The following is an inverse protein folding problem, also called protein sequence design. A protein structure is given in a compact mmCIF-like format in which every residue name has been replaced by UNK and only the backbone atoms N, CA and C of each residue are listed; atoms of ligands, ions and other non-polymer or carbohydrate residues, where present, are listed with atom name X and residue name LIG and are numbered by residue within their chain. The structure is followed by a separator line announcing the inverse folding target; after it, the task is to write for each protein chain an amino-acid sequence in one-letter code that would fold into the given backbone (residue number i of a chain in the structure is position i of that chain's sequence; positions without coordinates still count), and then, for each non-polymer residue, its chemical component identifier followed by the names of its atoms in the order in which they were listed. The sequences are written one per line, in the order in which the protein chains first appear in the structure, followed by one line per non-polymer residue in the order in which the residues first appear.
data_IF_363489153717
#
_entry.id   IF_363489153717
#
_cell.length_a   1.000
_cell.length_b   1.000
_cell.length_c   1.000
_cell.angle_alpha   90.00
_cell.angle_beta   90.00
_cell.angle_gamma   90.00
#
_symmetry.space_group_name_H-M   'P 1'
#
loop_
_entity.id
_entity.type
_entity.pdbx_description
1 polymer ?
#
# COMPACT_ATOMS: atom_id res chain seq x y z
N UNK A 1 -7.04 -28.73 49.46
CA UNK A 1 -7.50 -28.12 48.26
C UNK A 1 -6.49 -27.32 47.29
N UNK A 2 -5.68 -28.07 46.23
CA UNK A 2 -5.12 -27.81 45.41
C UNK A 2 -6.03 -26.67 44.90
N UNK A 3 -5.51 -25.60 44.58
CA UNK A 3 -5.62 -24.23 43.61
C UNK A 3 -5.18 -24.48 42.29
N UNK A 4 -6.55 -25.08 41.23
CA UNK A 4 -5.69 -24.93 40.27
C UNK A 4 -5.60 -23.64 39.59
N UNK A 5 -4.09 -23.05 39.69
CA UNK A 5 -4.02 -21.77 39.00
C UNK A 5 -3.76 -22.09 37.62
N UNK A 6 -5.11 -21.55 37.47
CA UNK A 6 -5.02 -21.14 35.73
C UNK A 6 -3.85 -20.99 35.09
N UNK A 7 -3.29 -21.67 33.95
CA UNK A 7 -2.05 -21.00 33.84
C UNK A 7 -1.84 -19.75 33.24
N UNK A 8 -1.92 -18.98 33.55
CA UNK A 8 -1.71 -17.76 32.75
C UNK A 8 -0.58 -17.54 32.00
N UNK A 9 -1.03 -17.80 30.47
CA UNK A 9 -0.01 -18.03 29.02
C UNK A 9 0.98 -16.60 29.29
N UNK A 10 2.19 -16.88 28.93
CA UNK A 10 3.29 -15.54 28.25
C UNK A 10 2.69 -14.60 28.08
N UNK A 11 3.16 -13.14 27.72
CA UNK A 11 2.63 -12.09 27.02
C UNK A 11 2.14 -12.19 25.87
N UNK A 12 3.64 -12.99 25.23
CA UNK A 12 3.06 -13.04 23.66
C UNK A 12 1.87 -14.29 23.17
N UNK A 13 1.91 -15.14 24.01
CA UNK A 13 1.19 -16.13 23.84
C UNK A 13 -0.59 -15.33 24.33
N UNK A 14 -0.84 -14.56 25.40
CA UNK A 14 -2.15 -13.76 24.94
C UNK A 14 -2.41 -12.90 24.22
N UNK A 15 -1.41 -12.25 23.44
CA UNK A 15 -1.42 -11.56 21.93
C UNK A 15 -1.94 -12.37 21.22
N UNK A 16 -0.79 -13.51 21.20
CA UNK A 16 -1.41 -14.48 19.88
C UNK A 16 -2.87 -14.74 19.90
N UNK A 17 -3.10 -15.26 21.32
CA UNK A 17 -4.54 -15.96 21.65
C UNK A 17 -5.56 -14.77 21.04
N UNK A 18 -5.32 -13.43 21.52
CA UNK A 18 -6.00 -12.63 21.10
C UNK A 18 -6.15 -11.75 19.62
N UNK A 19 -5.48 -11.89 18.59
CA UNK A 19 -5.47 -11.66 17.95
C UNK A 19 -5.66 -12.76 16.75
N UNK A 20 -5.45 -14.06 17.27
CA UNK A 20 -5.75 -15.29 16.31
C UNK A 20 -7.72 -15.17 16.87
N UNK A 21 -8.17 -15.15 17.69
CA UNK A 21 -9.23 -15.17 17.82
C UNK A 21 -10.21 -13.92 16.77
N UNK A 22 -9.47 -13.06 16.05
CA UNK A 22 -9.88 -11.82 15.65
C UNK A 22 -9.53 -11.89 14.16
N UNK A 23 -8.78 -13.07 13.48
CA UNK A 23 -8.78 -13.65 12.11
C UNK A 23 -9.74 -13.81 11.28
N UNK A 24 -9.58 -13.28 10.15
CA UNK A 24 -10.86 -13.11 9.57
C UNK A 24 -10.31 -13.33 8.19
N UNK A 25 -9.23 -14.60 7.46
CA UNK A 25 -8.71 -14.75 6.96
C UNK A 25 -9.48 -15.28 5.43
N UNK A 26 -9.34 -14.97 4.44
CA UNK A 26 -10.35 -15.22 3.09
C UNK A 26 -11.66 -14.52 3.20
N UNK A 27 -12.09 -13.56 4.11
CA UNK A 27 -13.53 -12.95 4.33
C UNK A 27 -13.04 -11.47 3.47
N UNK A 28 -13.94 -10.92 2.98
CA UNK A 28 -14.24 -9.98 2.37
C UNK A 28 -14.28 -8.52 3.05
N UNK A 29 -12.97 -8.39 3.18
CA UNK A 29 -13.25 -6.94 4.32
C UNK A 29 -13.61 -5.79 3.57
N UNK A 30 -14.33 -5.60 2.56
CA UNK A 30 -14.51 -4.85 1.68
C UNK A 30 -16.24 -4.50 1.97
N UNK A 31 -16.67 -6.14 2.25
CA UNK A 31 -18.45 -6.16 2.62
C UNK A 31 -18.30 -6.32 4.58
N UNK A 32 -17.33 -6.42 5.30
CA UNK A 32 -17.66 -6.31 6.05
C UNK A 32 -17.67 -4.63 6.71
N UNK A 33 -16.89 -3.94 5.94
CA UNK A 33 -17.11 -2.38 6.10
C UNK A 33 -18.03 -1.99 5.72
N UNK A 34 -18.78 -2.40 4.82
CA UNK A 34 -20.25 -2.16 4.48
C UNK A 34 -21.23 -2.42 5.47
N UNK A 35 -20.89 -3.45 5.75
CA UNK A 35 -21.84 -4.15 7.20
C UNK A 35 -21.36 -3.35 8.61
N UNK A 36 -20.46 -2.65 8.88
CA UNK A 36 -19.72 -1.70 10.04
C UNK A 36 -19.09 -2.87 11.05
N UNK A 37 -18.95 -3.92 10.67
CA UNK A 37 -17.81 -5.23 11.24
C UNK A 37 -16.66 -5.05 11.28
N UNK A 38 -16.22 -4.90 10.70
CA UNK A 38 -14.42 -4.76 9.62
C UNK A 38 -13.64 -4.22 11.34
N UNK A 39 -14.43 -3.17 11.88
CA UNK A 39 -13.06 -3.16 13.18
C UNK A 39 -12.64 -3.99 14.48
N UNK A 40 -13.43 -5.33 14.19
CA UNK A 40 -12.97 -6.52 15.02
C UNK A 40 -12.19 -7.22 14.79
N UNK A 41 -12.10 -7.46 13.10
CA UNK A 41 -11.29 -7.95 12.33
C UNK A 41 -10.33 -8.14 11.68
N UNK A 42 -9.34 -9.32 11.33
CA UNK A 42 -8.10 -8.95 10.85
C UNK A 42 -7.65 -9.49 9.78
N UNK A 43 -7.84 -9.14 8.66
CA UNK A 43 -8.41 -9.75 7.17
C UNK A 43 -7.06 -10.07 6.06
N UNK A 44 -5.67 -9.95 7.10
CA UNK A 44 -4.88 -10.64 6.02
C UNK A 44 -3.05 -10.93 7.38
N UNK A 45 -2.53 -11.79 6.59
CA UNK A 45 -1.45 -12.73 7.24
C UNK A 45 -0.48 -11.51 7.65
N UNK A 46 -0.32 -10.52 6.57
CA UNK A 46 0.87 -9.45 6.87
C UNK A 46 0.37 -8.53 7.81
N UNK A 47 -1.12 -8.13 8.22
CA UNK A 47 -1.21 -6.87 9.27
C UNK A 47 -1.54 -7.94 10.35
N UNK A 48 -1.75 -9.18 10.22
CA UNK A 48 -1.62 -10.21 11.45
C UNK A 48 -0.36 -9.94 12.21
N UNK A 49 1.05 -10.09 10.86
CA UNK A 49 2.10 -10.46 11.59
C UNK A 49 3.11 -8.50 12.13
N UNK A 50 2.08 -7.64 11.76
CA UNK A 50 2.80 -6.40 11.98
C UNK A 50 2.56 -6.14 12.88
N UNK A 51 0.97 -6.46 13.49
CA UNK A 51 0.44 -5.96 14.95
C UNK A 51 0.99 -6.67 16.02
N UNK A 52 0.96 -8.04 16.06
CA UNK A 52 1.98 -8.79 16.52
C UNK A 52 3.16 -8.60 17.05
N UNK A 53 4.01 -7.87 15.75
CA UNK A 53 5.67 -7.22 16.17
C UNK A 53 4.93 -6.11 17.26
N UNK A 54 3.94 -5.33 16.71
CA UNK A 54 4.34 -4.04 17.61
C UNK A 54 3.44 -4.05 18.87
N UNK A 55 2.46 -5.45 19.41
CA UNK A 55 2.31 -5.41 20.38
C UNK A 55 2.85 -6.35 21.14
N UNK A 56 3.90 -7.25 20.76
CA UNK A 56 5.11 -7.89 21.61
C UNK A 56 6.47 -6.93 22.00
N UNK A 57 6.23 -5.80 21.14
CA UNK A 57 7.05 -4.36 21.85
C UNK A 57 6.84 -3.56 22.79
N UNK A 58 5.35 -3.29 23.00
CA UNK A 58 4.91 -2.61 23.94
C UNK A 58 4.48 -3.93 24.89
N UNK A 59 4.18 -5.59 24.66
CA UNK A 59 4.29 -5.81 26.08
C UNK A 59 5.76 -5.89 26.24
N UNK A 60 6.78 -6.15 25.94
CA UNK A 60 7.94 -6.21 26.15
C UNK A 60 8.59 -5.12 26.83
N UNK A 61 8.10 -3.72 26.97
CA UNK A 61 8.54 -2.88 27.81
C UNK A 61 7.92 -2.71 28.84
N UNK A 62 6.24 -3.23 28.99
CA UNK A 62 5.50 -3.04 29.85
C UNK A 62 6.19 -4.47 31.17
N UNK A 63 6.71 -5.68 30.33
CA UNK A 63 7.04 -6.39 31.33
C UNK A 63 8.65 -6.11 31.84
N UNK A 64 9.34 -5.43 30.95
CA UNK A 64 10.51 -4.40 31.75
C UNK A 64 10.66 -3.69 32.84
N UNK A 65 9.61 -2.80 32.23
CA UNK A 65 9.43 -1.52 33.23
C UNK A 65 8.48 -1.56 34.77
N UNK A 66 7.56 -2.44 33.79
CA UNK A 66 6.60 -2.54 35.30
C UNK A 66 6.28 -3.93 36.12
N UNK A 67 6.98 -4.89 34.82
CA UNK A 67 6.60 -6.43 35.27
C UNK A 67 5.20 -7.03 35.26
N UNK A 68 4.86 -6.62 34.11
CA UNK A 68 3.36 -6.89 33.86
C UNK A 68 3.39 -8.57 33.49
N UNK A 69 2.39 -8.87 33.34
CA UNK A 69 2.21 -10.81 33.50
C UNK A 69 0.65 -10.48 32.73
N UNK A 70 0.06 -9.51 32.61
CA UNK A 70 -1.62 -10.17 32.08
C UNK A 70 -1.86 -8.61 31.02
N UNK A 71 -1.93 -8.96 29.69
CA UNK A 71 -2.73 -7.82 28.93
C UNK A 71 -3.44 -6.75 29.53
N UNK A 72 -4.54 -7.19 30.79
CA UNK A 72 -5.01 -5.81 31.16
C UNK A 72 -4.06 -4.74 32.20
N UNK A 73 -2.99 -5.50 32.94
CA UNK A 73 -2.14 -4.83 33.44
C UNK A 73 -1.28 -3.90 32.67
N UNK A 74 -1.20 -3.95 31.20
CA UNK A 74 -0.31 -3.47 30.18
C UNK A 74 -1.01 -2.68 29.87
N UNK A 75 -2.71 -2.59 29.70
CA UNK A 75 -3.43 -1.56 28.71
C UNK A 75 -3.20 -0.45 29.41
N UNK A 76 -2.87 -0.14 30.82
CA UNK A 76 -2.64 1.57 31.99
C UNK A 76 -1.50 2.08 31.57
N UNK A 77 -0.36 0.88 30.73
CA UNK A 77 0.68 1.76 29.93
C UNK A 77 0.66 2.26 28.76
N UNK A 78 -0.43 2.20 27.84
CA UNK A 78 -0.70 2.14 26.46
C UNK A 78 -0.12 4.06 26.03
N UNK A 79 -0.39 4.69 26.63
CA UNK A 79 -0.83 6.06 26.71
C UNK A 79 1.11 6.73 26.48
N UNK A 80 1.41 6.19 27.23
CA UNK A 80 2.90 6.48 28.28
C UNK A 80 3.93 5.91 26.77
N UNK A 81 3.72 4.32 26.42
CA UNK A 81 4.56 3.81 25.65
C UNK A 81 4.30 4.97 24.42
N UNK A 82 2.91 5.03 23.37
CA UNK A 82 2.84 5.63 22.74
C UNK A 82 3.43 6.98 22.88
N UNK A 83 3.46 7.97 23.99
CA UNK A 83 3.89 9.31 23.83
C UNK A 83 5.49 8.80 23.47
N UNK A 84 6.04 7.94 24.78
CA UNK A 84 7.57 7.65 24.19
C UNK A 84 8.29 7.59 23.00
N UNK A 85 6.99 6.71 22.32
CA UNK A 85 7.77 6.81 20.69
C UNK A 85 7.54 7.82 19.56
N UNK A 86 6.95 8.50 20.43
CA UNK A 86 6.95 10.14 19.54
C UNK A 86 7.83 10.85 20.19
N UNK A 87 8.29 11.01 21.43
CA UNK A 87 9.67 11.62 22.01
C UNK A 87 10.85 11.15 21.05
N UNK A 88 10.98 10.21 21.19
CA UNK A 88 11.83 8.90 20.24
C UNK A 88 12.18 9.46 18.99
N UNK A 89 11.42 10.28 18.84
CA UNK A 89 11.32 10.75 17.02
C UNK A 89 10.62 9.51 15.89
N UNK A 90 9.93 8.66 16.69
CA UNK A 90 9.31 7.18 16.01
C UNK A 90 8.57 8.41 14.99
N UNK A 91 8.90 7.54 13.39
CA UNK A 91 7.81 8.06 12.29
C UNK A 91 6.57 8.23 12.03
N UNK A 92 5.53 9.65 11.80
CA UNK A 92 4.04 9.41 11.87
C UNK A 92 3.68 8.10 11.42
N UNK A 93 4.24 7.64 10.69
CA UNK A 93 3.87 6.38 10.13
C UNK A 93 3.84 4.95 10.89
N UNK A 94 4.83 4.35 11.65
CA UNK A 94 5.09 3.75 12.75
C UNK A 94 4.40 4.33 14.18
N UNK A 95 4.08 5.42 14.53
CA UNK A 95 3.45 6.22 15.44
C UNK A 95 1.89 5.61 15.37
N UNK A 96 1.31 5.69 14.07
CA UNK A 96 -0.12 5.36 13.57
C UNK A 96 -0.16 3.72 13.72
N UNK A 97 0.82 3.14 13.03
CA UNK A 97 0.51 1.50 13.57
C UNK A 97 0.82 1.21 14.66
N UNK A 98 1.86 1.73 15.30
CA UNK A 98 1.43 1.32 17.01
C UNK A 98 0.27 1.19 17.71
N UNK A 99 0.33 2.78 17.36
CA UNK A 99 -1.88 2.96 17.70
C UNK A 99 -2.78 2.33 17.61
N UNK A 100 -2.56 2.04 16.05
CA UNK A 100 -3.60 1.22 15.73
C UNK A 100 -3.97 -0.54 15.87
N UNK A 101 -2.37 -0.64 15.84
CA UNK A 101 -2.18 -2.35 16.52
C UNK A 101 -2.74 -2.81 18.19
N UNK A 102 -2.22 -1.74 18.65
CA UNK A 102 -2.86 -1.69 20.59
C UNK A 102 -4.22 -1.11 20.41
N UNK A 103 -4.68 -0.83 19.82
CA UNK A 103 -6.27 -0.36 18.87
C UNK A 103 -7.28 -1.71 19.04
N UNK A 104 -6.40 -2.12 18.33
CA UNK A 104 -6.80 -4.44 17.93
C UNK A 104 -6.70 -4.76 18.99
N UNK A 105 -5.79 -4.74 19.72
CA UNK A 105 -5.43 -5.55 20.77
C UNK A 105 -6.43 -5.45 21.93
N UNK A 106 -7.28 -4.39 21.85
CA UNK A 106 -7.66 -4.19 23.67
C UNK A 106 -9.35 -3.78 22.73
N UNK A 107 -9.32 -4.14 21.44
CA UNK A 107 -11.07 -3.53 20.99
C UNK A 107 -11.30 -2.52 20.72
N UNK A 108 -10.50 -1.64 20.61
CA UNK A 108 -10.75 -0.20 20.52
C UNK A 108 -10.13 0.91 20.09
N UNK A 109 -10.79 2.26 19.45
CA UNK A 109 -10.28 3.42 18.47
C UNK A 109 -9.26 3.46 19.12
N UNK A 110 -8.06 4.27 18.08
CA UNK A 110 -6.65 4.32 18.58
C UNK A 110 -6.88 5.85 18.99
N UNK A 111 -8.13 6.53 18.79
CA UNK A 111 -8.00 8.06 19.94
C UNK A 111 -8.97 7.85 20.91
N UNK A 112 -9.06 6.30 21.81
CA UNK A 112 -9.55 5.95 22.88
C UNK A 112 -8.06 6.48 23.97
N UNK A 113 -7.38 6.32 23.72
CA UNK A 113 -5.69 6.01 24.01
C UNK A 113 -5.41 7.84 24.63
N UNK A 114 -5.84 9.05 23.72
CA UNK A 114 -6.02 10.48 24.01
C UNK A 114 -4.34 10.36 24.25
N UNK A 115 -3.26 9.90 22.84
CA UNK A 115 -2.40 10.28 22.06
C UNK A 115 -2.88 10.42 21.05
N UNK A 116 -2.11 12.10 20.80
CA UNK A 116 -1.87 12.30 18.84
C UNK A 116 -0.79 12.22 18.58
N UNK A 117 -1.17 11.34 17.32
CA UNK A 117 0.52 10.58 16.50
C UNK A 117 0.49 12.24 15.47
N UNK A 118 1.36 12.16 14.90
CA UNK A 118 1.45 12.95 14.04
C UNK A 118 1.53 13.28 12.69
N UNK A 119 0.86 14.20 11.96
CA UNK A 119 0.70 14.39 10.82
C UNK A 119 1.81 13.55 9.57
N UNK A 120 0.99 12.92 8.95
CA UNK A 120 1.83 11.66 8.00
C UNK A 120 1.36 13.07 6.36
N UNK A 121 2.98 13.32 6.34
CA UNK A 121 3.27 13.94 5.20
C UNK A 121 3.82 13.20 3.58
N UNK A 122 3.03 13.52 3.07
CA UNK A 122 4.37 12.93 1.33
C UNK A 122 5.24 13.11 1.41
N UNK A 123 5.74 14.82 1.71
CA UNK A 123 7.25 14.73 1.55
C UNK A 123 8.26 13.41 2.14
N UNK A 124 7.70 13.10 3.58
CA UNK A 124 8.24 12.68 3.96
C UNK A 124 8.55 10.74 3.71
N UNK A 125 7.81 10.44 2.88
CA UNK A 125 7.50 9.40 2.38
C UNK A 125 8.95 9.23 1.46
N UNK A 126 10.75 8.28 1.88
CA UNK A 126 11.55 8.07 1.29
C UNK A 126 11.69 6.94 0.69
N UNK A 127 10.93 5.61 0.45
CA UNK A 127 10.81 4.87 0.03
C UNK A 127 10.75 4.74 -1.48
N UNK A 128 11.48 4.44 -2.45
CA UNK A 128 11.47 4.50 -3.72
C UNK A 128 12.07 5.93 -4.45
N UNK A 129 12.73 7.12 -3.54
CA UNK A 129 12.29 8.09 -4.01
C UNK A 129 13.81 8.35 -3.74
N UNK A 130 14.75 8.83 -4.80
CA UNK A 130 16.03 8.93 -4.61
C UNK A 130 17.14 7.67 -4.59
N UNK A 131 18.18 7.85 -4.10
CA UNK A 131 19.06 6.53 -4.47
C UNK A 131 18.91 6.20 -3.01
N UNK A 132 18.81 4.76 -3.07
CA UNK A 132 18.47 3.86 -1.77
C UNK A 132 20.09 2.91 -1.49
N UNK A 133 20.27 2.67 -0.15
CA UNK A 133 21.44 1.63 -0.11
C UNK A 133 21.38 0.36 -0.31
N UNK A 134 19.83 -0.18 -0.63
CA UNK A 134 19.62 -1.51 -0.93
C UNK A 134 19.50 -1.61 -2.48
N UNK A 135 19.87 -0.44 -3.28
CA UNK A 135 20.33 -0.66 -4.80
C UNK A 135 21.47 -1.16 -4.94
N UNK A 136 22.41 -0.68 -4.00
CA UNK A 136 23.69 -1.11 -4.33
C UNK A 136 23.72 -3.01 -4.50
N UNK A 137 23.05 -3.39 -4.33
CA UNK A 137 22.96 -5.13 -3.92
C UNK A 137 21.70 -5.21 -5.46
N UNK A 138 21.17 -4.89 -6.78
CA UNK A 138 20.63 -4.87 -7.44
C UNK A 138 21.20 -4.32 -8.78
N UNK A 139 21.95 -5.01 -9.57
CA UNK A 139 22.69 -4.24 -10.81
C UNK A 139 21.21 -4.11 -12.19
N UNK A 140 20.47 -3.05 -12.27
CA UNK A 140 19.51 -2.57 -13.46
C UNK A 140 20.06 -3.56 -14.48
N UNK A 141 21.34 -3.42 -15.00
CA UNK A 141 21.80 -3.41 -16.26
C UNK A 141 21.94 -5.20 -16.54
N UNK A 142 22.14 -6.21 -15.42
CA UNK A 142 22.02 -7.37 -15.69
C UNK A 142 20.72 -8.25 -15.53
N UNK A 143 19.79 -7.24 -15.00
CA UNK A 143 18.60 -7.18 -15.15
C UNK A 143 17.56 -6.44 -16.14
N UNK A 144 18.02 -5.96 -17.56
CA UNK A 144 17.07 -5.25 -17.87
C UNK A 144 15.98 -5.48 -18.56
N UNK A 145 15.78 -6.85 -18.53
CA UNK A 145 14.76 -7.54 -19.39
C UNK A 145 13.17 -7.22 -17.95
N UNK A 146 13.81 -7.45 -16.57
CA UNK A 146 12.84 -7.58 -15.61
C UNK A 146 12.60 -6.25 -15.33
N UNK A 147 13.65 -5.38 -15.70
CA UNK A 147 13.18 -3.70 -15.21
C UNK A 147 12.46 -3.26 -16.58
N UNK A 148 12.89 -3.55 -17.82
CA UNK A 148 11.80 -3.16 -19.04
C UNK A 148 10.63 -3.45 -18.75
N UNK A 149 10.52 -4.45 -18.35
CA UNK A 149 9.24 -5.65 -18.72
C UNK A 149 8.16 -4.70 -17.32
N UNK A 150 8.26 -4.29 -16.05
CA UNK A 150 7.92 -3.96 -15.23
C UNK A 150 7.77 -2.39 -15.35
N UNK A 151 8.51 -1.92 -16.25
CA UNK A 151 8.53 -0.43 -17.05
C UNK A 151 7.39 -0.25 -17.70
N UNK A 152 6.81 -1.04 -18.50
CA UNK A 152 6.38 -1.47 -19.92
C UNK A 152 4.72 -2.20 -19.32
N UNK A 153 4.44 -2.92 -17.86
CA UNK A 153 3.18 -3.11 -17.52
C UNK A 153 2.74 -3.00 -16.10
N UNK A 154 3.48 -2.13 -15.64
CA UNK A 154 3.27 -1.29 -14.32
C UNK A 154 2.79 -2.78 -13.06
N UNK A 155 3.12 -4.11 -13.23
CA UNK A 155 2.92 -5.18 -11.99
C UNK A 155 3.54 -4.98 -11.15
N UNK A 156 2.72 -5.44 -9.87
CA UNK A 156 3.39 -5.69 -8.76
C UNK A 156 4.43 -6.82 -8.77
N UNK A 157 5.24 -6.53 -7.19
CA UNK A 157 6.01 -7.96 -7.20
C UNK A 157 5.54 -8.89 -6.95
N UNK A 158 4.13 -9.18 -5.91
CA UNK A 158 3.67 -10.60 -6.00
C UNK A 158 2.38 -10.99 -7.11
N UNK A 159 2.35 -9.68 -8.20
CA UNK A 159 1.88 -9.88 -9.81
C UNK A 159 2.90 -10.99 -10.42
N UNK A 160 4.18 -10.08 -10.46
CA UNK A 160 4.80 -10.83 -11.26
C UNK A 160 5.35 -12.13 -11.25
N UNK A 161 5.19 -12.50 -9.48
CA UNK A 161 5.69 -13.92 -8.72
C UNK A 161 4.79 -14.69 -9.21
N UNK A 162 3.18 -14.75 -9.51
CA UNK A 162 2.74 -15.25 -10.20
C UNK A 162 2.42 -15.50 -11.15
N UNK A 163 2.72 -14.47 -12.28
CA UNK A 163 2.73 -14.19 -13.71
C UNK A 163 3.37 -15.18 -14.83
N UNK A 164 1.59 -15.82 -15.59
CA UNK A 164 2.32 -16.74 -16.34
C UNK A 164 1.86 -16.09 -17.65
N UNK A 165 2.58 -16.59 -18.83
CA UNK A 165 2.76 -15.76 -20.23
C UNK A 165 1.35 -16.14 -21.01
N UNK A 166 0.74 -17.09 -20.75
CA UNK A 166 -0.81 -17.05 -20.95
C UNK A 166 -1.75 -16.05 -20.77
N UNK A 167 -1.10 -15.25 -19.60
CA UNK A 167 -2.25 -14.09 -19.17
C UNK A 167 -1.74 -12.98 -20.30
N UNK A 168 -1.34 -12.90 -21.63
CA UNK A 168 -1.13 -11.91 -22.36
C UNK A 168 -2.47 -11.79 -23.79
N UNK A 169 -2.93 -10.89 -23.40
CA UNK A 169 -3.94 -10.24 -23.96
C UNK A 169 -3.99 -9.75 -25.34
N UNK A 170 -4.79 -9.72 -26.23
CA UNK A 170 -4.61 -8.44 -27.48
C UNK A 170 -6.10 -8.18 -27.65
N UNK A 171 -6.33 -7.03 -27.27
CA UNK A 171 -7.58 -6.30 -27.37
C UNK A 171 -7.65 -5.22 -27.98
N UNK A 172 -8.56 -4.66 -28.59
CA UNK A 172 -8.71 -2.95 -29.29
C UNK A 172 -7.12 -2.50 -29.79
N UNK A 173 -6.55 -3.19 -30.31
CA UNK A 173 -5.30 -3.04 -30.86
C UNK A 173 -4.38 -3.25 -29.91
N UNK A 174 -4.48 -3.20 -28.62
CA UNK A 174 -3.58 -3.22 -27.49
C UNK A 174 -3.24 -4.32 -27.22
N UNK A 175 -2.40 -4.39 -26.56
CA UNK A 175 -1.92 -5.78 -25.74
C UNK A 175 -2.25 -5.14 -24.17
N UNK A 176 -2.61 -6.27 -23.44
CA UNK A 176 -2.93 -6.10 -22.08
C UNK A 176 -2.30 -7.57 -21.19
N UNK A 177 -2.03 -7.23 -20.09
CA UNK A 177 -1.39 -8.54 -19.21
C UNK A 177 -2.89 -8.46 -18.04
N UNK A 178 -3.74 -10.09 -18.16
CA UNK A 178 -4.79 -10.51 -17.34
C UNK A 178 -4.10 -10.74 -15.49
N UNK A 179 -4.09 -9.94 -15.20
CA UNK A 179 -3.69 -9.85 -13.47
C UNK A 179 -5.00 -10.09 -12.94
N UNK A 180 -4.59 -11.58 -12.46
CA UNK A 180 -5.95 -11.91 -11.50
C UNK A 180 -5.59 -12.86 -10.24
N UNK A 181 -4.03 -13.34 -10.40
CA UNK A 181 -3.33 -13.49 -8.98
C UNK A 181 -2.28 -12.44 -8.83
N UNK A 182 -1.92 -12.79 -7.12
CA UNK A 182 -1.54 -12.31 -6.91
C UNK A 182 -1.51 -10.37 -6.17
N UNK A 183 -2.80 -10.15 -6.94
CA UNK A 183 -3.25 -8.72 -6.58
C UNK A 183 -3.85 -8.06 -5.28
N UNK A 184 -3.37 -6.95 -5.24
CA UNK A 184 -3.99 -6.42 -3.55
C UNK A 184 -4.93 -6.74 -3.55
N UNK A 185 -6.01 -7.67 -2.22
CA UNK A 185 -7.38 -7.59 -2.35
C UNK A 185 -7.92 -8.54 -3.36
N UNK A 186 -7.49 -9.32 -3.98
CA UNK A 186 -7.92 -10.67 -4.90
C UNK A 186 -8.80 -9.31 -6.17
N UNK A 187 -8.50 -8.23 -6.51
CA UNK A 187 -8.94 -7.25 -7.23
C UNK A 187 -8.15 -7.67 -8.81
N UNK A 188 -9.19 -8.09 -10.11
CA UNK A 188 -8.85 -8.75 -10.91
C UNK A 188 -8.41 -7.52 -11.75
N UNK A 189 -7.43 -7.17 -12.85
CA UNK A 189 -7.73 -6.24 -13.46
C UNK A 189 -7.09 -6.54 -15.12
N UNK A 190 -6.94 -5.58 -16.00
CA UNK A 190 -6.38 -5.66 -17.44
C UNK A 190 -5.42 -4.57 -17.29
N UNK A 191 -4.20 -4.70 -17.38
CA UNK A 191 -3.05 -3.69 -17.39
C UNK A 191 -2.44 -3.43 -18.90
N UNK A 192 -3.00 -2.54 -19.63
CA UNK A 192 -2.33 -2.13 -20.61
C UNK A 192 -1.03 -2.53 -20.74
N UNK A 193 -0.09 -2.88 -22.16
CA UNK A 193 1.50 -2.88 -22.27
C UNK A 193 1.33 -1.38 -23.11
N UNK A 194 2.72 -0.54 -22.37
CA UNK A 194 3.36 0.41 -23.35
C UNK A 194 5.12 0.10 -23.36
N UNK A 195 5.49 1.39 -23.99
CA UNK A 195 6.97 1.24 -24.25
C UNK A 195 7.17 0.36 -24.73
N UNK A 196 8.29 -1.09 -24.13
CA UNK A 196 9.03 -2.07 -25.33
C UNK A 196 7.96 -3.39 -25.03
N UNK A 197 6.88 -3.02 -26.33
CA UNK A 197 5.79 -4.20 -26.27
C UNK A 197 6.60 -5.31 -27.12
N UNK A 198 7.55 -5.46 -27.85
CA UNK A 198 8.16 -6.43 -28.64
C UNK A 198 8.75 -7.14 -26.88
N UNK A 199 9.38 -6.84 -25.81
CA UNK A 199 10.03 -7.34 -25.16
C UNK A 199 9.34 -8.24 -24.42
N UNK A 200 7.59 -7.36 -23.99
CA UNK A 200 6.59 -7.83 -23.08
C UNK A 200 6.70 -9.19 -24.07
N UNK A 201 5.40 -9.08 -25.25
CA UNK A 201 5.44 -9.86 -25.84
C UNK A 201 6.13 -11.08 -26.02
N UNK A 202 7.51 -11.24 -26.42
CA UNK A 202 8.51 -12.03 -26.66
C UNK A 202 8.43 -12.60 -25.28
N UNK A 203 9.09 -12.23 -24.18
CA UNK A 203 8.81 -12.61 -22.44
C UNK A 203 7.65 -13.67 -22.50
N UNK A 204 6.31 -13.09 -22.53
CA UNK A 204 5.05 -13.85 -22.44
C UNK A 204 4.56 -15.03 -23.26
N UNK A 205 5.16 -14.80 -24.69
CA UNK A 205 4.68 -16.27 -25.62
C UNK A 205 5.97 -16.95 -25.37
N UNK A 206 7.09 -16.68 -25.07
CA UNK A 206 8.13 -17.77 -24.54
C UNK A 206 7.81 -18.34 -23.14
N UNK A 207 7.05 -17.99 -22.44
CA UNK A 207 6.59 -18.30 -21.14
C UNK A 207 5.48 -19.59 -21.42
N UNK A 208 4.82 -18.83 -22.23
CA UNK A 208 3.53 -19.94 -22.67
C UNK A 208 2.50 -20.20 -21.31
N UNK A 209 2.48 -20.90 -20.37
CA UNK A 209 1.76 -21.66 -19.66
C UNK A 209 2.66 -21.78 -18.21
N UNK A 210 3.91 -21.22 -18.11
CA UNK A 210 4.86 -21.13 -17.50
C UNK A 210 5.15 -20.08 -16.67
N UNK A 211 5.90 -19.34 -15.81
CA UNK A 211 6.27 -18.33 -14.91
C UNK A 211 6.77 -17.93 -16.20
N UNK A 212 6.28 -16.37 -16.12
CA UNK A 212 7.46 -15.45 -16.82
C UNK A 212 9.21 -14.98 -16.27
N UNK A 213 8.68 -15.14 -14.79
CA UNK A 213 9.50 -15.03 -14.22
C UNK A 213 10.18 -16.10 -13.12
N UNK A 214 11.04 -16.88 -13.19
CA UNK A 214 10.54 -18.17 -12.00
C UNK A 214 11.64 -17.46 -10.59
N UNK A 215 12.22 -16.11 -10.30
CA UNK A 215 12.49 -15.29 -9.37
C UNK A 215 12.24 -13.90 -9.57
N UNK A 216 11.78 -12.83 -8.91
CA UNK A 216 11.82 -11.78 -8.83
C UNK A 216 12.76 -11.60 -7.59
N UNK A 217 13.80 -10.76 -7.82
CA UNK A 217 15.02 -10.22 -6.95
C UNK A 217 14.58 -9.17 -6.02
N UNK A 218 14.49 -9.68 -4.67
CA UNK A 218 14.24 -8.58 -3.41
C UNK A 218 14.87 -6.92 -3.95
N UNK A 219 16.05 -6.93 -4.12
CA UNK A 219 16.05 -6.06 -4.69
C UNK A 219 15.85 -4.99 -5.17
N UNK A 220 15.43 -5.52 -6.17
CA UNK A 220 14.68 -4.96 -7.32
C UNK A 220 13.82 -3.79 -6.83
N UNK A 221 13.69 -2.56 -7.24
CA UNK A 221 12.48 -1.26 -6.91
C UNK A 221 11.42 -1.23 -8.04
N UNK A 222 10.98 -2.35 -7.96
CA UNK A 222 9.43 -2.38 -8.26
C UNK A 222 8.53 -1.29 -8.53
N UNK A 223 8.71 -1.40 -7.14
CA UNK A 223 7.96 0.02 -7.19
C UNK A 223 8.37 1.56 -7.58
N UNK A 224 9.19 1.91 -8.03
CA UNK A 224 10.08 2.98 -8.68
C UNK A 224 9.58 2.50 -10.10
N UNK A 225 9.65 1.44 -10.78
CA UNK A 225 9.27 1.27 -12.44
C UNK A 225 7.78 1.29 -13.10
N UNK A 226 6.77 0.49 -11.35
CA UNK A 226 5.91 1.29 -11.36
C UNK A 226 5.34 2.62 -11.53
N UNK A 227 6.11 3.36 -11.36
CA UNK A 227 5.95 4.77 -11.02
C UNK A 227 6.16 4.96 -12.37
N UNK A 228 6.99 4.81 -13.21
CA UNK A 228 7.49 5.11 -14.24
C UNK A 228 6.64 4.60 -15.47
N UNK A 229 5.79 3.57 -15.32
CA UNK A 229 5.04 3.07 -15.73
C UNK A 229 3.93 3.94 -16.03
N UNK A 230 3.33 4.24 -14.55
CA UNK A 230 2.30 4.89 -14.12
C UNK A 230 2.30 6.56 -14.87
N UNK A 231 3.75 7.45 -14.80
CA UNK A 231 3.92 8.41 -15.56
C UNK A 231 3.67 8.55 -17.32
N UNK A 232 4.48 7.03 -17.44
CA UNK A 232 4.75 7.46 -18.95
C UNK A 232 3.09 6.87 -19.58
N UNK A 233 2.21 6.12 -18.93
CA UNK A 233 0.77 6.29 -19.63
C UNK A 233 -0.31 7.21 -19.10
N UNK A 234 0.07 7.94 -18.10
CA UNK A 234 -0.52 8.89 -17.62
C UNK A 234 0.16 10.09 -19.09
N UNK A 235 0.70 10.37 -19.23
CA UNK A 235 1.51 11.17 -20.39
C UNK A 235 1.28 10.96 -21.77
N UNK A 236 0.48 9.40 -22.14
CA UNK A 236 -0.17 9.13 -23.68
C UNK A 236 -1.05 9.21 -23.35
N UNK A 237 -1.97 9.61 -21.98
CA UNK A 237 -3.52 9.84 -22.61
C UNK A 237 -4.02 11.11 -22.38
N UNK A 238 -3.24 12.26 -21.15
CA UNK A 238 -3.44 13.22 -20.53
C UNK A 238 -3.61 14.63 -21.58
N UNK A 239 -4.76 14.76 -21.51
CA UNK A 239 -4.77 16.29 -22.41
C UNK A 239 -4.34 17.12 -21.74
N UNK A 240 -3.93 18.74 -23.00
CA UNK A 240 -3.66 20.07 -22.14
C UNK A 240 -4.53 20.36 -21.33
N UNK A 241 -3.54 20.57 -20.10
CA UNK A 241 -4.63 21.47 -18.86
C UNK A 241 -5.71 22.34 -19.97
N UNK A 242 -5.05 23.33 -20.72
CA UNK A 242 -5.71 24.49 -21.07
C UNK A 242 -6.71 23.85 -22.21
N UNK A 243 -6.60 22.65 -22.78
CA UNK A 243 -7.41 21.91 -23.31
C UNK A 243 -9.24 21.59 -23.00
N UNK A 244 -9.00 21.25 -21.85
CA UNK A 244 -9.91 21.14 -20.75
C UNK A 244 -11.14 22.07 -20.70
N UNK A 245 -12.35 21.99 -20.89
CA UNK A 245 -13.13 23.20 -20.62
C UNK A 245 -13.59 23.60 -19.38
N UNK A 246 -13.86 24.79 -19.30
CA UNK A 246 -14.54 25.01 -17.98
C UNK A 246 -16.17 25.06 -17.80
N UNK A 247 -16.29 23.73 -17.33
CA UNK A 247 -17.83 23.13 -17.49
C UNK A 247 -18.44 23.30 -16.61
N UNK A 248 -18.04 23.86 -15.44
CA UNK A 248 -18.95 23.95 -14.24
C UNK A 248 -18.72 25.32 -13.13
N UNK A 249 -19.60 25.52 -12.43
CA UNK A 249 -19.33 26.73 -11.84
C UNK A 249 -19.70 26.59 -10.04
N UNK A 250 -18.84 27.32 -9.53
CA UNK A 250 -18.96 26.66 -7.88
C UNK A 250 -20.32 27.47 -7.54
N UNK A 251 -20.84 26.87 -6.77
CA UNK A 251 -22.35 27.59 -5.94
C UNK A 251 -21.59 28.57 -5.15
N UNK A 252 -20.50 28.37 -4.62
CA UNK A 252 -20.11 29.42 -3.14
C UNK A 252 -19.22 30.41 -3.54
N UNK A 253 -18.60 30.40 -4.76
CA UNK A 253 -17.43 31.37 -5.59
C UNK A 253 -18.39 32.44 -6.67
N UNK A 254 -19.20 31.71 -7.44
CA UNK A 254 -19.97 32.14 -8.46
C UNK A 254 -18.25 31.87 -9.71
N UNK A 255 -17.22 31.42 -9.47
CA UNK A 255 -16.23 30.91 -10.80
C UNK A 255 -16.13 29.68 -11.22
N UNK A 256 -16.24 30.20 -12.81
CA UNK A 256 -15.97 28.60 -13.21
C UNK A 256 -14.91 27.99 -13.49
N UNK A 257 -14.86 26.61 -13.17
CA UNK A 257 -13.75 25.55 -12.84
C UNK A 257 -13.60 24.61 -13.73
N UNK A 258 -12.58 24.00 -14.34
CA UNK A 258 -12.53 22.75 -14.74
C UNK A 258 -12.74 21.56 -13.95
N UNK A 259 -14.17 20.67 -13.97
CA UNK A 259 -14.39 19.78 -13.77
C UNK A 259 -13.45 18.52 -13.76
N UNK A 260 -13.18 18.21 -14.80
CA UNK A 260 -12.08 17.04 -14.96
C UNK A 260 -10.59 17.01 -15.15
N UNK A 261 -9.95 18.68 -13.90
CA UNK A 261 -8.81 19.66 -13.84
C UNK A 261 -8.46 18.80 -12.38
N UNK A 262 -8.04 17.91 -11.67
CA UNK A 262 -7.71 17.43 -10.82
C UNK A 262 -6.52 18.22 -10.12
N UNK A 263 -6.74 19.58 -9.14
CA UNK A 263 -5.83 20.07 -8.71
C UNK A 263 -5.39 19.48 -7.30
N UNK A 264 -3.40 19.70 -7.04
CA UNK A 264 -3.01 18.96 -6.15
C UNK A 264 -3.46 19.89 -4.74
N UNK A 265 -3.28 19.37 -3.50
CA UNK A 265 -3.22 19.99 -2.35
C UNK A 265 -2.19 20.10 -1.34
N UNK A 266 -2.05 20.66 -0.38
CA UNK A 266 -0.62 20.39 0.79
C UNK A 266 0.81 20.20 -0.34
N UNK A 267 1.42 19.91 0.16
CA UNK A 267 2.92 19.86 -0.79
C UNK A 267 2.81 20.04 -1.80
N UNK A 268 1.95 19.59 -3.01
CA UNK A 268 1.73 19.64 -4.49
C UNK A 268 0.60 20.52 -4.44
N UNK A 269 0.38 21.82 -3.68
CA UNK A 269 -0.13 23.03 -3.83
C UNK A 269 -0.02 23.92 -5.75
N UNK A 270 -1.08 23.71 -6.80
CA UNK A 270 -0.71 24.44 -7.54
C UNK A 270 -0.37 23.50 -9.02
N UNK A 271 -0.19 22.29 -8.58
CA UNK A 271 0.18 21.16 -9.76
C UNK A 271 -0.97 20.72 -9.95
N UNK A 272 -1.21 20.51 -11.18
CA UNK A 272 -2.90 20.02 -12.18
C UNK A 272 -2.96 18.25 -12.60
N UNK A 273 -3.23 18.09 -13.15
CA UNK A 273 -3.57 16.76 -13.43
C UNK A 273 -4.86 16.96 -14.12
N UNK A 274 -5.01 16.25 -15.66
CA UNK A 274 -6.21 15.79 -16.28
C UNK A 274 -7.09 14.55 -14.88
N UNK A 275 -8.13 14.69 -14.79
CA UNK A 275 -8.75 13.45 -14.05
C UNK A 275 -9.03 12.06 -15.14
N UNK A 276 -9.38 12.34 -16.27
CA UNK A 276 -9.98 11.22 -17.24
C UNK A 276 -8.47 10.60 -17.41
N UNK A 277 -7.29 10.88 -17.70
CA UNK A 277 -6.25 9.89 -17.70
C UNK A 277 -5.46 9.01 -16.45
N UNK A 278 -5.80 10.54 -15.27
CA UNK A 278 -5.66 9.46 -14.01
C UNK A 278 -6.17 8.75 -13.89
N UNK A 279 -7.37 8.39 -13.88
CA UNK A 279 -8.66 7.37 -13.58
C UNK A 279 -7.87 5.92 -14.64
N UNK A 280 -7.91 6.54 -15.94
CA UNK A 280 -7.59 5.17 -16.51
C UNK A 280 -6.10 4.72 -16.22
N UNK A 281 -5.12 5.39 -15.93
CA UNK A 281 -3.82 5.02 -15.04
C UNK A 281 -4.35 4.01 -13.24
N UNK A 282 -5.40 4.68 -12.58
CA UNK A 282 -5.70 4.38 -11.60
C UNK A 282 -6.25 2.55 -11.93
N UNK A 283 -6.97 2.64 -12.88
CA UNK A 283 -7.49 1.60 -12.95
C UNK A 283 -6.47 0.02 -13.92
N UNK A 284 -5.36 0.81 -14.29
CA UNK A 284 -4.47 0.73 -14.73
C UNK A 284 -3.45 -0.45 -14.01
N UNK A 285 -3.52 0.23 -13.07
CA UNK A 285 -2.50 0.10 -11.40
C UNK A 285 -3.62 -0.47 -10.41
N UNK A 286 -4.73 -1.27 -10.98
CA UNK A 286 -6.05 -1.58 -10.04
C UNK A 286 -6.24 -0.94 -8.86
N UNK A 287 -6.35 0.39 -8.74
CA UNK A 287 -6.55 1.00 -7.65
C UNK A 287 -8.02 1.75 -9.02
N UNK A 288 -8.63 2.76 -8.00
CA UNK A 288 -10.05 3.35 -8.21
C UNK A 288 -9.79 4.56 -7.91
N UNK A 289 -8.96 4.87 -7.18
CA UNK A 289 -8.78 6.37 -6.85
C UNK A 289 -7.83 7.58 -7.54
N UNK A 290 -8.15 8.29 -7.71
CA UNK A 290 -7.00 9.26 -8.49
C UNK A 290 -6.02 9.85 -7.61
N UNK A 291 -6.77 10.20 -6.59
CA UNK A 291 -5.25 10.95 -5.28
C UNK A 291 -4.45 9.79 -5.28
N UNK A 292 -4.69 8.62 -5.46
CA UNK A 292 -3.59 7.97 -5.36
C UNK A 292 -2.82 8.00 -5.89
N UNK A 293 -2.77 7.93 -7.12
CA UNK A 293 -2.24 8.34 -8.50
C UNK A 293 -1.23 9.64 -8.44
N UNK A 294 -2.06 10.59 -8.15
CA UNK A 294 -1.27 12.10 -8.06
C UNK A 294 0.36 12.06 -6.52
N UNK A 295 -0.62 11.35 -5.46
CA UNK A 295 0.45 11.21 -4.72
C UNK A 295 1.59 10.27 -4.44
N UNK A 296 1.69 8.91 -5.00
CA UNK A 296 2.24 8.11 -4.98
C UNK A 296 3.54 7.97 -6.44
N UNK A 297 2.68 7.85 -7.44
CA UNK A 297 3.12 7.46 -9.03
C UNK A 297 3.51 8.70 -9.96
N UNK A 298 2.55 9.81 -9.99
CA UNK A 298 2.69 10.52 -10.89
C UNK A 298 4.28 11.76 -10.36
N UNK A 299 4.81 11.82 -11.20
CA UNK A 299 6.34 12.96 -10.90
C UNK A 299 6.55 13.73 -12.02
N UNK A 300 6.29 14.79 -11.80
CA UNK A 300 6.58 15.91 -12.67
C UNK A 300 8.33 15.81 -12.98
N UNK A 301 8.81 16.35 -14.12
CA UNK A 301 10.21 16.25 -14.53
C UNK A 301 11.26 17.13 -13.55
N UNK A 302 11.69 16.74 -12.39
CA UNK A 302 12.58 17.68 -11.77
C UNK A 302 12.37 16.80 -10.00
N UNK A 303 11.86 15.91 -9.81
CA UNK A 303 11.29 15.03 -8.35
C UNK A 303 12.39 14.04 -8.58
#
# INVERSE_FOLDING_TARGET
MARNRVKIGSLTKQIQDNFDSKLAIGESKYKAKKDGTFKDKIYSWQTYKTYMKQANEFAKYCKENYKCRTLDECRKYVNEWLQKGIDRGLSAYTQKLNACSLAKLYSCSSSDFGVKTDVRHRVNITRSRGEKVRDKHFSEDRNKELVEFCKSTGLRREELKCLTGDKLIHEDGVYKIVVDRGSKGGRPRKAPVIGNIDLVVNLMRNAGHNKVFEKVKSGADIHSYRSEYATSLYKSLARPIESIPYDKVNKGTGRAYQSEVYVCRADLKGVKFDKVAMLEVSRALGHNRISVIAEHYLRESGD
#
